data_IF_930036261789
#
_entry.id   IF_930036261789
#
_cell.length_a   1.000
_cell.length_b   1.000
_cell.length_c   1.000
_cell.angle_alpha   90.00
_cell.angle_beta   90.00
_cell.angle_gamma   90.00
#
_symmetry.space_group_name_H-M   'P 1'
#
loop_
_entity.id
_entity.type
_entity.pdbx_description
1 polymer ?
#
# COMPACT_ATOMS: atom_id res chain seq x y z
N UNK A 1 -16.96 -15.29 -1.59
CA UNK A 1 -16.30 -14.87 -2.65
C UNK A 1 -16.45 -13.64 -2.57
N UNK A 2 -15.28 -12.69 -2.25
CA UNK A 2 -15.46 -11.54 -2.54
C UNK A 2 -14.22 -10.64 -3.11
N UNK A 3 -15.05 -9.77 -4.56
CA UNK A 3 -13.68 -9.39 -5.12
C UNK A 3 -13.15 -8.85 -4.44
N UNK A 4 -11.84 -9.15 -3.80
CA UNK A 4 -10.84 -7.91 -4.03
C UNK A 4 -10.30 -7.16 -4.93
N UNK A 5 -11.14 -5.95 -5.11
CA UNK A 5 -10.65 -5.11 -5.82
C UNK A 5 -9.50 -4.40 -5.25
N UNK A 6 -8.68 -4.86 -6.09
CA UNK A 6 -7.39 -4.41 -5.46
C UNK A 6 -7.40 -2.93 -5.61
N UNK A 7 -7.67 -2.02 -4.08
CA UNK A 7 -7.74 -0.55 -4.93
C UNK A 7 -6.50 0.25 -4.59
N UNK A 8 -6.10 0.46 -6.07
CA UNK A 8 -4.71 1.69 -5.90
C UNK A 8 -5.42 2.88 -5.87
N UNK A 9 -4.40 3.55 -4.89
CA UNK A 9 -4.81 5.02 -4.18
C UNK A 9 -5.08 5.62 -5.70
N UNK A 10 -5.45 7.08 -5.75
CA UNK A 10 -5.75 7.60 -6.62
C UNK A 10 -5.27 9.15 -5.99
N UNK A 11 -3.94 9.39 -6.62
CA UNK A 11 -3.26 10.31 -6.08
C UNK A 11 -3.06 11.63 -7.22
N UNK A 12 -3.48 11.82 -7.79
CA UNK A 12 -3.81 12.92 -8.85
C UNK A 12 -5.20 12.96 -9.33
N UNK A 13 -5.87 14.27 -9.14
CA UNK A 13 -7.68 14.57 -9.29
C UNK A 13 -7.01 14.67 -10.97
N UNK A 14 -5.88 15.07 -12.00
CA UNK A 14 -5.85 15.11 -13.32
C UNK A 14 -5.51 13.21 -13.50
N UNK A 15 -6.90 13.03 -14.53
CA UNK A 15 -6.64 11.56 -15.20
C UNK A 15 -5.31 11.19 -15.98
N UNK A 16 -4.73 12.01 -16.27
CA UNK A 16 -3.77 11.81 -17.17
C UNK A 16 -2.28 11.39 -16.64
N UNK A 17 -2.02 12.47 -15.35
CA UNK A 17 -0.92 12.43 -14.25
C UNK A 17 -1.33 10.97 -13.33
N UNK A 18 -2.73 10.63 -12.88
CA UNK A 18 -2.88 9.50 -12.86
C UNK A 18 -2.69 8.10 -13.70
N UNK A 19 -2.80 8.30 -14.52
CA UNK A 19 -2.59 7.22 -15.28
C UNK A 19 -0.69 7.19 -15.57
N UNK A 20 -0.48 8.18 -15.90
CA UNK A 20 0.95 8.24 -15.89
C UNK A 20 1.80 7.59 -14.77
N UNK A 21 1.48 7.85 -13.31
CA UNK A 21 1.87 7.25 -12.02
C UNK A 21 1.43 6.25 -12.14
N UNK A 22 0.45 5.15 -12.69
CA UNK A 22 0.01 3.76 -12.59
C UNK A 22 1.04 3.30 -13.19
N UNK A 23 1.37 3.36 -14.89
CA UNK A 23 2.07 2.96 -15.69
C UNK A 23 3.89 3.14 -15.14
N UNK A 24 3.68 4.10 -14.60
CA UNK A 24 5.10 3.78 -14.12
C UNK A 24 4.90 2.83 -12.66
N UNK A 25 4.58 2.56 -11.80
CA UNK A 25 4.43 1.34 -10.95
C UNK A 25 3.98 0.15 -11.50
N UNK A 26 3.36 -0.37 -11.93
CA UNK A 26 2.38 -1.24 -13.02
C UNK A 26 3.75 -2.04 -13.17
N UNK A 27 3.90 -3.14 -13.22
CA UNK A 27 4.61 -4.29 -13.36
C UNK A 27 6.01 -4.02 -13.60
N UNK A 28 6.68 -3.07 -12.87
CA UNK A 28 7.94 -2.86 -12.44
C UNK A 28 8.75 -3.89 -11.50
N UNK A 29 7.72 -4.29 -10.60
CA UNK A 29 8.30 -5.07 -9.49
C UNK A 29 8.75 -6.59 -10.72
N UNK A 30 10.12 -7.11 -10.16
CA UNK A 30 10.79 -8.09 -10.85
C UNK A 30 10.36 -9.37 -10.09
N UNK A 31 9.97 -9.36 -8.60
CA UNK A 31 9.77 -10.45 -7.63
C UNK A 31 8.21 -9.73 -7.20
N UNK A 32 7.71 -10.46 -6.82
CA UNK A 32 5.88 -10.57 -6.04
C UNK A 32 5.99 -9.81 -4.92
N UNK A 33 4.95 -8.68 -4.24
CA UNK A 33 5.32 -8.32 -3.55
C UNK A 33 5.12 -9.69 -2.16
N UNK A 34 5.79 -9.63 -1.00
CA UNK A 34 5.80 -10.61 0.52
C UNK A 34 5.16 -9.83 0.92
N UNK A 35 4.08 -10.67 1.96
CA UNK A 35 3.33 -10.20 3.43
C UNK A 35 4.12 -10.18 4.20
N UNK A 36 5.07 -8.91 4.96
CA UNK A 36 5.79 -9.01 5.60
C UNK A 36 5.32 -8.37 6.48
N UNK A 37 5.60 -8.54 8.46
CA UNK A 37 4.87 -7.96 9.29
C UNK A 37 6.18 -6.68 10.05
N UNK A 38 5.45 -6.26 10.76
CA UNK A 38 6.52 -4.55 11.80
C UNK A 38 7.17 -6.33 12.73
N UNK A 39 8.72 -5.70 12.37
CA UNK A 39 9.45 -6.45 13.48
C UNK A 39 8.47 -6.96 15.42
N UNK A 40 8.93 -7.83 15.79
CA UNK A 40 8.23 -8.41 16.83
C UNK A 40 7.12 -8.16 16.97
N UNK A 41 5.58 -8.20 15.67
CA UNK A 41 4.31 -7.90 15.89
C UNK A 41 3.96 -9.24 15.17
N UNK A 42 2.99 -9.79 16.11
CA UNK A 42 2.34 -10.67 15.50
C UNK A 42 1.16 -10.32 14.38
N UNK A 43 0.77 -11.53 13.54
CA UNK A 43 -0.33 -11.27 12.67
C UNK A 43 -2.04 -10.91 13.03
N UNK A 44 -2.02 -11.40 14.55
CA UNK A 44 -2.84 -10.96 15.22
C UNK A 44 -2.74 -9.35 15.75
N UNK A 45 -1.98 -8.97 15.95
CA UNK A 45 -1.94 -7.81 16.62
C UNK A 45 -1.56 -6.96 15.07
N UNK A 46 -0.87 -7.14 14.43
CA UNK A 46 -1.48 -6.41 12.90
C UNK A 46 -2.24 -5.97 12.59
N UNK A 47 -3.29 -7.10 11.92
CA UNK A 47 -5.00 -7.76 11.73
C UNK A 47 -5.60 -5.71 12.98
N UNK A 48 -5.30 -6.45 14.19
CA UNK A 48 -5.94 -5.73 15.27
C UNK A 48 -5.50 -3.78 14.86
N UNK A 49 -4.61 -3.94 14.88
CA UNK A 49 -3.66 -2.40 14.23
C UNK A 49 -4.29 -1.72 13.18
N UNK A 50 -4.54 -2.38 12.11
CA UNK A 50 -5.05 -2.54 10.52
C UNK A 50 -6.69 -1.90 10.80
N UNK A 51 -7.46 -2.79 11.92
CA UNK A 51 -9.01 -2.67 12.37
C UNK A 51 -9.19 -1.30 13.08
N UNK A 52 -8.29 -0.74 13.87
CA UNK A 52 -8.34 0.52 14.66
C UNK A 52 -7.40 1.74 13.32
N UNK A 53 -6.82 0.95 12.21
CA UNK A 53 -6.81 2.22 11.49
C UNK A 53 -7.91 2.46 10.42
N UNK A 54 -8.46 1.21 10.07
CA UNK A 54 -9.80 1.59 9.53
C UNK A 54 -10.70 2.28 9.90
N UNK A 55 -11.10 2.20 11.01
CA UNK A 55 -11.76 2.88 12.16
C UNK A 55 -11.26 4.18 12.38
N UNK A 56 -10.57 4.65 12.22
CA UNK A 56 -10.03 6.31 12.62
C UNK A 56 -10.02 6.99 10.98
N UNK A 57 -9.29 6.15 10.10
CA UNK A 57 -9.03 7.37 8.41
C UNK A 57 -9.85 6.54 7.85
N UNK A 58 -11.23 5.54 8.05
CA UNK A 58 -11.83 4.78 7.01
C UNK A 58 -11.00 3.85 5.90
N UNK A 59 -11.63 2.63 5.56
CA UNK A 59 -11.63 1.94 4.83
C UNK A 59 -10.55 2.00 3.69
N UNK A 60 -11.20 2.89 2.95
CA UNK A 60 -10.60 3.23 1.55
C UNK A 60 -8.88 4.38 1.81
N UNK A 61 -8.65 4.73 3.24
CA UNK A 61 -7.32 5.14 3.12
C UNK A 61 -5.97 4.12 3.95
N UNK A 62 -7.18 2.92 3.88
CA UNK A 62 -5.61 1.78 4.39
C UNK A 62 -5.36 0.53 3.64
N UNK A 63 -4.42 0.42 3.15
CA UNK A 63 -3.77 -0.21 1.81
C UNK A 63 -2.90 -1.16 2.60
N UNK A 64 -3.51 -3.03 1.71
CA UNK A 64 -2.54 -4.04 2.29
C UNK A 64 -2.43 -4.87 0.58
N UNK A 65 -1.16 -5.55 0.85
CA UNK A 65 -1.13 -6.84 0.02
C UNK A 65 -0.45 -6.10 -1.32
N UNK A 66 -1.49 -6.23 -2.59
CA UNK A 66 -0.97 -5.77 -3.90
C UNK A 66 -1.37 -3.88 -4.02
N UNK A 67 -2.08 -3.10 -3.10
CA UNK A 67 -2.02 -1.90 -3.35
C UNK A 67 -0.67 -1.21 -2.75
N UNK A 68 -0.07 -1.83 -2.65
CA UNK A 68 1.46 -1.72 -1.73
C UNK A 68 2.40 -1.64 -3.00
N UNK A 69 2.06 -1.97 -4.15
CA UNK A 69 3.17 -1.77 -5.33
C UNK A 69 3.10 -0.08 -5.32
N UNK A 70 2.67 0.06 -5.60
CA UNK A 70 2.80 2.13 -5.34
C UNK A 70 3.90 2.57 -4.16
N UNK A 71 4.08 1.68 -3.07
CA UNK A 71 4.95 1.98 -1.97
C UNK A 71 6.01 1.34 -1.89
N UNK A 72 6.55 0.80 -2.98
CA UNK A 72 7.89 0.18 -3.53
C UNK A 72 8.90 1.05 -4.11
N UNK A 73 9.20 0.93 -3.76
CA UNK A 73 10.80 1.80 -5.00
C UNK A 73 10.42 1.00 -6.31
N UNK A 74 9.99 1.97 -7.60
CA UNK A 74 10.48 1.53 -8.44
C UNK A 74 11.48 1.55 -8.92
N UNK A 75 12.20 1.74 -8.92
CA UNK A 75 14.05 1.60 -9.11
C UNK A 75 14.69 0.83 -7.89
N UNK A 76 14.49 0.20 -7.21
CA UNK A 76 15.10 -1.10 -6.21
C UNK A 76 16.20 -1.56 -6.87
N UNK A 77 17.13 -1.46 -6.35
CA UNK A 77 18.46 -2.14 -6.89
C UNK A 77 18.63 -3.45 -6.21
N UNK A 78 18.04 -3.39 -5.00
CA UNK A 78 18.49 -4.38 -4.16
C UNK A 78 17.40 -5.77 -3.81
N UNK A 79 16.21 -5.58 -5.03
CA UNK A 79 15.33 -6.84 -5.54
C UNK A 79 15.33 -8.40 -5.33
N UNK A 80 16.40 -8.45 -5.63
CA UNK A 80 17.14 -9.90 -6.37
C UNK A 80 17.79 -9.91 -5.14
N UNK A 81 18.60 -9.20 -4.29
CA UNK A 81 19.12 -9.47 -3.14
C UNK A 81 18.39 -9.68 -1.72
N UNK A 82 16.94 -9.43 -1.93
CA UNK A 82 16.33 -9.67 -0.90
C UNK A 82 16.41 -8.48 0.20
N UNK A 83 17.32 -7.51 -0.31
CA UNK A 83 16.64 -6.03 0.87
C UNK A 83 15.90 -5.30 0.29
N UNK A 84 14.87 -5.74 -0.49
CA UNK A 84 14.11 -4.36 -0.97
C UNK A 84 13.18 -4.20 0.50
N UNK A 85 13.27 -3.00 0.52
CA UNK A 85 12.27 -2.13 1.50
C UNK A 85 10.51 -2.57 1.21
N UNK A 86 9.91 -3.36 2.09
CA UNK A 86 8.50 -4.11 2.24
C UNK A 86 7.70 -3.26 2.84
N UNK A 87 6.94 -2.70 2.71
CA UNK A 87 5.89 -1.83 3.63
C UNK A 87 4.90 -3.30 4.08
N UNK A 88 4.42 -3.42 5.43
CA UNK A 88 3.55 -4.14 5.98
C UNK A 88 2.00 -3.28 5.38
N UNK A 89 1.28 -2.09 5.25
CA UNK A 89 0.80 -1.83 5.39
C UNK A 89 1.14 0.04 4.65
N UNK A 90 -0.70 0.50 4.39
CA UNK A 90 0.21 2.07 4.01
C UNK A 90 -1.14 2.65 4.44
N UNK A 91 -0.88 3.75 5.81
CA UNK A 91 -2.28 4.34 5.94
C UNK A 91 -2.48 5.79 5.80
N UNK A 92 -3.29 6.37 5.13
CA UNK A 92 -3.14 7.97 4.89
C UNK A 92 -4.34 8.64 5.63
N UNK A 93 -3.48 9.68 6.49
CA UNK A 93 -4.11 10.40 7.30
C UNK A 93 -4.18 11.67 6.20
N UNK A 94 -6.09 11.17 5.88
CA UNK A 94 -6.57 12.83 5.12
C UNK A 94 -6.72 14.14 6.67
N UNK A 95 -6.28 15.27 6.21
CA UNK A 95 -6.39 16.41 7.39
C UNK A 95 -8.23 16.32 7.88
N UNK A 96 -8.71 15.98 8.72
CA UNK A 96 -9.72 16.28 9.70
C UNK A 96 -9.96 17.73 8.84
N UNK A 97 -10.86 17.92 7.40
CA UNK A 97 -11.48 19.42 7.19
C UNK A 97 -12.14 19.36 8.51
N UNK A 98 -11.78 20.90 9.33
CA UNK A 98 -12.78 20.92 10.28
C UNK A 98 -14.02 21.29 9.36
N UNK A 99 -14.93 21.10 10.23
CA UNK A 99 -16.75 21.65 9.31
C UNK A 99 -16.47 23.09 10.00
#
# INVERSE_FOLDING_TARGET
MGSTDIKFPIRYEDPEYQSNHRNLFSGVLLSPLENVLPPGVSQQEFDEAVTDFENAVGRDHVFRGQSLEEYVDPYELWEKEGKRKMPSAAVWCVLLSEG
#
